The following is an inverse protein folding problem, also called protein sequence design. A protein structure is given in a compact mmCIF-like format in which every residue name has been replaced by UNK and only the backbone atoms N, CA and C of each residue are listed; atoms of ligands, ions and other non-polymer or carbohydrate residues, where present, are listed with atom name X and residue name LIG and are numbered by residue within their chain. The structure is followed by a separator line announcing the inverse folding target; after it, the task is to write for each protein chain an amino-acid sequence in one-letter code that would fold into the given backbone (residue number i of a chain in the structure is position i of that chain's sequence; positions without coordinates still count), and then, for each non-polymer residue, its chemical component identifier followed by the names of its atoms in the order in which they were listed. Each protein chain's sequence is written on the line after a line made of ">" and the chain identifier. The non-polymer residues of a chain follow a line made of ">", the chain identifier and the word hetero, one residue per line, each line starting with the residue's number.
data_IF_277310399686
#
_entry.id   IF_277310399686
#
_cell.length_a   1.000
_cell.length_b   1.000
_cell.length_c   1.000
_cell.angle_alpha   90.00
_cell.angle_beta   90.00
_cell.angle_gamma   90.00
#
_symmetry.space_group_name_H-M   'P 1'
#
loop_
_entity.id
_entity.type
_entity.pdbx_description
1 polymer ?
#
# COMPACT_ATOMS: atom_id res chain seq x y z
N UNK A 1 -18.30 -15.36 22.85
CA UNK A 1 -19.66 -15.09 21.44
C UNK A 1 -18.58 -15.19 20.28
N UNK A 2 -18.73 -16.02 19.59
CA UNK A 2 -18.67 -16.17 17.89
C UNK A 2 -18.66 -14.92 17.15
N UNK A 3 -17.37 -14.12 16.88
CA UNK A 3 -18.01 -13.05 15.60
C UNK A 3 -17.87 -13.82 14.20
N UNK A 4 -19.08 -13.87 13.51
CA UNK A 4 -18.45 -14.50 12.47
C UNK A 4 -17.40 -14.13 11.40
N UNK A 5 -16.91 -14.09 10.37
CA UNK A 5 -16.34 -13.44 9.60
C UNK A 5 -17.11 -11.97 8.84
N UNK A 6 -18.35 -12.23 8.49
CA UNK A 6 -19.43 -11.30 7.90
C UNK A 6 -19.37 -10.07 9.33
N UNK A 7 -19.42 -10.77 10.76
CA UNK A 7 -19.73 -9.94 11.33
C UNK A 7 -18.30 -8.23 11.13
N UNK A 8 -17.51 -9.13 11.58
CA UNK A 8 -16.10 -8.41 11.81
C UNK A 8 -15.38 -7.51 10.47
N UNK A 9 -16.02 -8.02 9.49
CA UNK A 9 -16.38 -7.01 7.84
C UNK A 9 -17.19 -6.03 8.31
N UNK A 10 -18.45 -6.22 8.67
CA UNK A 10 -18.85 -5.05 9.21
C UNK A 10 -18.94 -4.37 9.98
N UNK A 11 -18.27 -4.57 11.09
CA UNK A 11 -17.88 -3.91 11.88
C UNK A 11 -16.83 -3.10 11.52
N UNK A 12 -15.70 -3.33 11.24
CA UNK A 12 -14.63 -2.82 10.09
C UNK A 12 -15.26 -1.73 8.79
N UNK A 13 -15.85 -2.10 8.31
CA UNK A 13 -16.96 -1.31 7.32
C UNK A 13 -17.55 -0.09 8.32
N UNK A 14 -18.18 0.15 9.16
CA UNK A 14 -18.52 0.99 10.46
C UNK A 14 -17.77 1.92 10.62
N UNK A 15 -16.07 1.14 11.31
CA UNK A 15 -15.27 2.24 11.92
C UNK A 15 -14.78 2.82 10.78
N UNK A 16 -14.77 2.08 9.48
CA UNK A 16 -13.99 2.98 8.11
C UNK A 16 -14.88 4.03 7.98
N UNK A 17 -16.51 3.95 7.82
CA UNK A 17 -17.64 5.08 7.65
C UNK A 17 -17.39 6.40 8.75
N UNK A 18 -17.03 5.80 9.98
CA UNK A 18 -17.14 7.03 10.76
C UNK A 18 -15.26 7.71 10.87
N UNK A 19 -14.59 7.01 10.57
CA UNK A 19 -13.47 7.89 10.11
C UNK A 19 -13.40 8.94 8.77
N UNK A 20 -14.24 8.20 7.73
CA UNK A 20 -14.64 9.19 6.54
C UNK A 20 -15.26 10.19 6.83
N UNK A 21 -16.53 10.02 7.75
CA UNK A 21 -17.26 11.22 8.23
C UNK A 21 -16.61 12.16 9.29
N UNK A 22 -15.94 11.60 10.18
CA UNK A 22 -15.05 12.79 10.54
C UNK A 22 -14.01 13.11 10.08
N UNK A 23 -13.18 12.66 8.61
CA UNK A 23 -12.50 13.50 8.02
C UNK A 23 -13.32 14.05 7.25
N UNK A 24 -14.49 14.45 6.33
CA UNK A 24 -15.21 14.98 5.63
C UNK A 24 -15.79 16.33 6.24
N UNK A 25 -15.68 15.88 7.92
CA UNK A 25 -16.24 16.82 9.23
C UNK A 25 -15.10 18.19 9.16
N UNK A 26 -13.63 17.29 9.34
CA UNK A 26 -12.67 18.07 9.84
C UNK A 26 -11.57 18.75 9.25
N UNK A 27 -11.55 18.29 8.24
CA UNK A 27 -10.38 18.04 6.96
C UNK A 27 -11.39 18.87 5.77
N UNK A 28 -10.75 20.04 5.59
CA UNK A 28 -11.43 20.78 4.58
C UNK A 28 -9.85 21.11 3.45
N UNK A 29 -9.19 20.29 3.64
CA UNK A 29 -7.67 20.50 2.43
C UNK A 29 -7.80 19.06 1.59
N UNK A 30 -7.09 19.40 0.37
CA UNK A 30 -7.17 18.42 -0.37
C UNK A 30 -7.95 17.48 -1.02
N UNK A 31 -8.18 16.24 -1.32
CA UNK A 31 -8.94 15.47 -1.65
C UNK A 31 -10.27 15.30 -1.00
N UNK A 32 -10.14 15.07 0.11
CA UNK A 32 -11.47 15.01 1.18
C UNK A 32 -12.21 16.27 1.07
N UNK A 33 -11.41 16.80 1.54
CA UNK A 33 -12.19 18.43 1.22
C UNK A 33 -13.01 18.97 -0.07
N UNK A 34 -11.96 18.63 -0.79
CA UNK A 34 -12.86 18.88 -2.52
C UNK A 34 -14.35 18.04 -2.54
N UNK A 35 -14.05 17.04 -1.96
CA UNK A 35 -15.17 15.95 -2.29
C UNK A 35 -16.48 16.37 -1.30
N UNK A 36 -16.15 16.88 -0.28
CA UNK A 36 -17.06 17.68 0.86
C UNK A 36 -17.45 18.60 0.07
N UNK A 37 -16.59 19.38 -0.71
CA UNK A 37 -17.46 20.84 -1.09
C UNK A 37 -17.92 20.90 -2.52
N UNK A 38 -18.41 19.08 -3.18
CA UNK A 38 -19.30 18.85 -4.48
C UNK A 38 -20.55 19.43 -3.84
N UNK A 39 -21.59 19.27 -4.76
CA UNK A 39 -23.07 20.04 -4.66
C UNK A 39 -23.78 18.29 -4.96
N UNK A 40 -23.27 17.58 -3.96
CA UNK A 40 -23.83 16.11 -3.93
C UNK A 40 -25.62 16.44 -3.72
N UNK A 41 -26.06 14.88 -3.84
CA UNK A 41 -27.59 14.80 -3.40
C UNK A 41 -27.92 15.03 -1.95
N UNK A 42 -26.97 14.40 -1.26
CA UNK A 42 -26.93 14.55 0.20
C UNK A 42 -25.64 14.54 0.91
N UNK A 43 -25.45 14.65 2.28
CA UNK A 43 -24.19 14.46 2.97
C UNK A 43 -23.80 13.35 3.24
N UNK A 44 -23.96 12.15 2.94
CA UNK A 44 -23.66 10.65 3.36
C UNK A 44 -23.16 9.99 1.80
N UNK A 45 -23.27 11.16 0.96
CA UNK A 45 -23.24 10.54 -0.55
C UNK A 45 -21.56 10.96 -0.76
N UNK A 46 -21.02 11.95 -0.33
CA UNK A 46 -19.36 11.36 -0.55
C UNK A 46 -18.97 10.61 0.41
N UNK A 47 -19.13 10.29 1.55
CA UNK A 47 -18.99 9.30 2.47
C UNK A 47 -18.88 7.98 2.09
N UNK A 48 -20.07 7.51 0.98
CA UNK A 48 -20.41 6.04 0.74
C UNK A 48 -19.16 6.27 -0.53
N UNK A 49 -19.07 7.29 -1.52
CA UNK A 49 -18.17 7.39 -2.52
C UNK A 49 -16.90 7.38 -1.99
N UNK A 50 -16.57 7.48 -0.90
CA UNK A 50 -15.13 7.25 -0.31
C UNK A 50 -15.02 5.90 0.14
N UNK A 51 -16.13 4.94 0.79
CA UNK A 51 -15.88 3.94 1.05
C UNK A 51 -16.11 3.41 0.23
N UNK A 52 -16.63 3.73 -0.80
CA UNK A 52 -16.34 2.46 -2.40
C UNK A 52 -14.95 2.68 -3.17
N UNK A 53 -14.54 4.06 -2.87
CA UNK A 53 -13.28 3.85 -3.43
C UNK A 53 -12.18 3.62 -3.21
N UNK A 54 -12.17 3.17 -1.21
CA UNK A 54 -11.11 2.89 -0.29
C UNK A 54 -11.29 1.36 -0.77
N UNK A 55 -12.40 0.97 -0.39
CA UNK A 55 -12.89 -0.66 -0.44
C UNK A 55 -12.35 -1.16 -1.55
N UNK A 56 -12.73 -0.70 -3.36
CA UNK A 56 -11.64 -0.94 -4.18
C UNK A 56 -10.32 -0.94 -4.17
N UNK A 57 -9.66 0.20 -3.76
CA UNK A 57 -8.31 -0.18 -3.38
C UNK A 57 -7.49 -1.59 -2.81
N UNK A 58 -8.07 -1.83 -1.44
CA UNK A 58 -7.37 -3.36 -1.41
C UNK A 58 -7.73 -4.56 -2.31
N UNK A 59 -8.98 -4.96 -2.69
CA UNK A 59 -8.72 -5.88 -4.05
C UNK A 59 -8.04 -5.83 -4.97
N UNK A 60 -7.70 -4.15 -5.62
CA UNK A 60 -6.85 -4.25 -6.56
C UNK A 60 -5.37 -4.56 -6.08
N UNK A 61 -5.03 -4.25 -5.08
CA UNK A 61 -3.70 -3.91 -4.47
C UNK A 61 -3.87 -5.90 -3.77
N UNK A 62 -4.85 -6.46 -3.41
CA UNK A 62 -4.24 -7.92 -3.08
C UNK A 62 -4.25 -8.69 -4.52
N UNK A 63 -5.32 -8.60 -5.42
CA UNK A 63 -4.95 -9.45 -6.69
C UNK A 63 -4.21 -9.41 -7.27
N UNK A 64 -3.10 -7.70 -7.44
CA UNK A 64 -2.05 -7.63 -7.65
C UNK A 64 -0.51 -8.20 -7.21
N UNK A 65 -0.49 -8.16 -6.11
CA UNK A 65 0.44 -8.92 -4.59
C UNK A 65 0.00 -10.63 -5.06
N UNK A 66 -1.06 -11.04 -5.30
CA UNK A 66 -1.55 -12.39 -5.07
C UNK A 66 -0.57 -12.97 -6.70
N UNK A 67 -1.20 -12.62 -7.90
CA UNK A 67 -0.82 -12.54 -9.40
C UNK A 67 0.75 -12.34 -9.00
N UNK A 68 1.37 -11.60 -8.61
CA UNK A 68 2.87 -11.32 -8.57
C UNK A 68 3.51 -12.52 -7.31
N UNK A 69 2.69 -12.92 -6.53
CA UNK A 69 3.75 -14.39 -6.02
C UNK A 69 3.36 -15.27 -6.31
N UNK A 70 2.04 -15.42 -7.10
CA UNK A 70 1.88 -16.61 -7.72
C UNK A 70 2.72 -17.20 -9.32
N UNK A 71 3.08 -15.52 -9.48
CA UNK A 71 4.11 -15.71 -10.90
C UNK A 71 5.55 -16.01 -10.21
N UNK A 72 5.37 -15.90 -9.23
CA UNK A 72 7.16 -15.53 -8.43
C UNK A 72 7.44 -17.02 -8.00
N UNK A 73 6.53 -17.70 -7.40
CA UNK A 73 6.85 -19.70 -6.91
C UNK A 73 5.70 -20.41 -7.53
N UNK A 74 5.32 -19.67 -8.81
CA UNK A 74 4.09 -20.83 -9.57
C UNK A 74 4.97 -21.77 -10.70
N UNK A 75 6.60 -21.45 -11.20
CA UNK A 75 6.99 -22.48 -11.64
C UNK A 75 7.08 -23.69 -11.20
N UNK A 76 8.04 -24.94 -11.96
CA UNK A 76 8.09 -26.21 -11.39
C UNK A 76 9.78 -26.19 -10.74
N UNK A 77 10.55 -25.35 -11.20
CA UNK A 77 11.35 -24.81 -11.21
C UNK A 77 11.93 -24.46 -9.45
N UNK A 78 10.39 -23.67 -9.04
CA UNK A 78 10.16 -23.45 -7.38
C UNK A 78 9.71 -24.23 -6.35
N UNK A 79 10.21 -25.42 -6.57
CA UNK A 79 9.33 -26.77 -5.92
C UNK A 79 9.64 -26.03 -4.47
N UNK A 80 11.16 -26.39 -4.69
CA UNK A 80 12.29 -25.83 -3.01
C UNK A 80 11.60 -24.54 -2.50
N UNK A 81 11.77 -23.39 -2.89
CA UNK A 81 11.05 -21.80 -2.41
C UNK A 81 9.80 -22.59 -2.05
N UNK A 82 9.05 -23.13 -2.69
CA UNK A 82 7.17 -23.01 -2.25
C UNK A 82 7.25 -23.94 -0.80
N UNK A 83 8.21 -25.27 -0.80
CA UNK A 83 8.28 -25.79 0.15
C UNK A 83 8.63 -25.30 1.55
N UNK A 84 10.04 -24.27 1.39
CA UNK A 84 10.74 -23.27 2.42
C UNK A 84 9.56 -22.30 3.03
N UNK A 85 8.79 -22.06 1.69
CA UNK A 85 7.63 -20.71 1.85
C UNK A 85 6.43 -21.34 3.50
N UNK A 86 6.50 -22.54 2.96
CA UNK A 86 4.91 -23.35 3.63
C UNK A 86 5.54 -24.05 5.53
N UNK A 87 7.37 -24.27 5.09
CA UNK A 87 7.83 -24.86 6.44
C UNK A 87 8.34 -23.79 7.40
N UNK A 88 8.98 -22.81 6.66
CA UNK A 88 9.16 -21.31 7.44
C UNK A 88 8.14 -19.83 7.20
N UNK A 89 7.88 -19.48 8.14
CA UNK A 89 6.76 -18.43 7.86
C UNK A 89 8.00 -17.23 7.81
N UNK A 90 9.57 -17.04 8.51
CA UNK A 90 10.22 -15.89 8.35
C UNK A 90 10.77 -15.93 6.56
N UNK A 91 10.58 -17.03 5.91
CA UNK A 91 11.16 -17.05 4.62
C UNK A 91 10.09 -16.90 4.37
N UNK A 92 8.80 -17.11 4.09
CA UNK A 92 7.21 -16.68 3.29
C UNK A 92 7.41 -14.80 3.59
N UNK A 93 8.12 -14.52 4.99
CA UNK A 93 7.56 -12.87 5.13
C UNK A 93 9.04 -11.74 3.97
N UNK A 94 9.74 -12.85 3.70
CA UNK A 94 10.75 -12.54 2.92
C UNK A 94 10.78 -12.46 1.88
N UNK A 95 9.93 -13.38 1.25
CA UNK A 95 9.12 -13.66 -0.60
C UNK A 95 8.17 -12.49 -0.71
N UNK A 96 7.54 -12.01 0.51
CA UNK A 96 6.36 -11.72 0.37
C UNK A 96 6.77 -9.94 0.28
N UNK A 97 8.23 -9.96 1.04
CA UNK A 97 8.75 -8.03 0.94
C UNK A 97 9.27 -7.96 -0.32
N UNK A 98 9.83 -8.97 -1.19
CA UNK A 98 10.52 -9.01 -2.58
C UNK A 98 9.61 -9.27 -3.85
N UNK A 99 8.31 -9.62 -3.40
CA UNK A 99 7.48 -9.26 -4.07
C UNK A 99 6.74 -8.19 -4.19
N UNK A 100 6.48 -7.77 -3.27
CA UNK A 100 6.25 -5.80 -3.04
C UNK A 100 7.03 -5.27 -3.58
N UNK A 101 8.47 -5.27 -3.67
CA UNK A 101 9.45 -4.40 -4.25
C UNK A 101 9.49 -4.72 -5.29
N UNK A 102 9.54 -5.87 -6.04
CA UNK A 102 9.45 -5.85 -7.60
C UNK A 102 8.31 -5.09 -8.05
N UNK A 103 7.52 -5.89 -7.62
CA UNK A 103 5.61 -5.32 -7.91
C UNK A 103 4.89 -4.94 -7.07
N UNK A 104 5.27 -3.25 -6.95
CA UNK A 104 4.59 -2.65 -5.82
C UNK A 104 2.96 -2.58 -6.37
N UNK A 105 1.92 -3.10 -5.69
CA UNK A 105 0.63 -2.31 -5.87
C UNK A 105 0.37 -1.40 -6.44
N UNK A 106 1.08 -0.15 -6.20
CA UNK A 106 1.25 1.33 -6.35
C UNK A 106 2.49 1.57 -7.22
N UNK A 107 2.67 2.03 -8.42
CA UNK A 107 4.04 2.39 -9.01
C UNK A 107 4.81 3.53 -7.86
N UNK A 108 4.22 4.86 -6.98
CA UNK A 108 4.47 5.67 -6.80
C UNK A 108 3.27 6.18 -6.26
N UNK A 109 3.42 7.49 -5.59
CA UNK A 109 2.72 8.60 -5.44
C UNK A 109 2.66 9.98 -5.39
N UNK A 110 1.93 10.72 -5.20
CA UNK A 110 2.28 12.44 -5.04
C UNK A 110 2.11 12.60 -3.99
N UNK A 111 3.04 13.77 -3.37
CA UNK A 111 2.83 14.06 -1.74
C UNK A 111 3.01 15.85 -2.72
N UNK A 112 2.00 16.46 -1.65
CA UNK A 112 2.25 18.26 -1.67
C UNK A 112 3.48 18.81 -0.66
N UNK A 113 3.94 19.44 -0.59
CA UNK A 113 4.66 20.08 -0.08
C UNK A 113 4.08 21.14 1.09
N UNK A 114 3.80 20.71 2.19
CA UNK A 114 3.02 22.18 3.04
C UNK A 114 3.96 23.10 3.72
N UNK A 115 5.15 22.95 3.08
CA UNK A 115 6.07 24.43 3.19
C UNK A 115 7.39 24.66 2.30
N UNK A 116 8.27 25.75 1.99
CA UNK A 116 9.08 26.01 1.17
C UNK A 116 10.32 24.38 2.32
N UNK A 117 10.41 24.12 1.16
CA UNK A 117 11.72 22.72 1.39
C UNK A 117 13.05 22.59 0.66
N UNK A 118 14.19 21.70 1.01
CA UNK A 118 15.24 21.43 0.13
C UNK A 118 15.01 20.19 0.33
N UNK A 119 14.95 19.70 -1.27
CA UNK A 119 15.34 18.19 -1.12
C UNK A 119 16.69 18.31 -1.84
N UNK A 120 17.88 17.48 -1.33
CA UNK A 120 19.04 17.00 -2.47
C UNK A 120 19.52 18.32 -2.78
N UNK A 121 19.62 19.81 -2.32
CA UNK A 121 20.33 20.96 -2.96
C UNK A 121 18.95 21.72 -3.65
N UNK A 122 17.90 20.66 -4.07
CA UNK A 122 16.65 21.58 -5.14
C UNK A 122 15.66 22.41 -3.92
N UNK A 123 15.39 23.17 -4.29
CA UNK A 123 14.22 24.35 -3.41
C UNK A 123 13.00 23.54 -4.04
N UNK A 124 12.10 23.26 -3.04
CA UNK A 124 10.77 22.76 -3.91
C UNK A 124 9.84 24.13 -2.54
N UNK A 125 9.44 24.77 -2.97
CA UNK A 125 7.95 25.47 -2.61
C UNK A 125 7.25 24.89 -2.36
N UNK A 126 6.57 25.82 -1.01
CA UNK A 126 5.04 25.31 -0.38
C UNK A 126 3.75 25.27 -1.56
N UNK A 127 3.08 23.99 -1.73
CA UNK A 127 2.24 23.92 -2.25
C UNK A 127 2.57 23.35 -3.58
N UNK A 128 3.96 22.98 -3.91
CA UNK A 128 4.62 22.02 -4.97
C UNK A 128 4.14 20.34 -4.85
N UNK A 129 3.61 20.09 -5.79
CA UNK A 129 3.80 18.43 -6.17
C UNK A 129 5.12 18.08 -6.38
N UNK A 130 5.13 16.76 -5.49
CA UNK A 130 6.41 15.97 -5.55
C UNK A 130 5.51 14.28 -5.90
N UNK A 131 6.69 14.27 -6.96
CA UNK A 131 5.97 12.64 -7.59
C UNK A 131 7.26 11.52 -6.75
N UNK A 132 7.26 10.44 -6.37
CA UNK A 132 7.64 9.60 -6.23
C UNK A 132 7.90 8.86 -6.67
N UNK A 133 8.71 8.04 -7.28
CA UNK A 133 8.21 6.29 -7.84
C UNK A 133 9.15 5.28 -7.73
N UNK A 134 8.25 4.72 -6.38
CA UNK A 134 8.52 3.58 -5.49
C UNK A 134 8.63 2.18 -6.39
N UNK A 135 8.94 1.80 -7.75
CA UNK A 135 9.24 0.98 -8.50
C UNK A 135 10.49 1.18 -9.07
N UNK A 136 10.94 2.75 -8.98
CA UNK A 136 12.29 2.86 -9.86
C UNK A 136 13.00 2.75 -8.68
N UNK A 137 12.98 3.58 -7.60
CA UNK A 137 13.70 2.80 -6.39
C UNK A 137 14.26 1.94 -6.14
N UNK A 138 12.78 0.76 -5.86
CA UNK A 138 12.98 -0.17 -5.79
C UNK A 138 13.83 -1.17 -6.70
N UNK A 139 14.22 -0.86 -7.58
CA UNK A 139 15.50 -1.26 -8.31
C UNK A 139 16.44 -0.51 -8.98
N UNK A 140 17.15 0.36 -7.92
CA UNK A 140 18.32 1.29 -8.22
C UNK A 140 19.38 0.24 -7.29
N UNK A 141 20.44 -0.02 -8.73
CA UNK A 141 21.12 -0.92 -8.35
C UNK A 141 22.27 -0.20 -7.49
N UNK A 142 22.36 0.80 -6.64
CA UNK A 142 22.97 1.56 -6.09
C UNK A 142 22.66 1.11 -4.74
N UNK A 143 21.50 0.46 -4.78
CA UNK A 143 20.50 0.17 -3.10
C UNK A 143 20.03 -1.22 -3.21
N UNK A 144 20.50 -1.75 -4.22
CA UNK A 144 20.06 -3.35 -4.27
C UNK A 144 20.70 -4.03 -5.25
N UNK A 145 21.71 -5.14 -4.55
CA UNK A 145 22.51 -5.64 -5.95
C UNK A 145 21.23 -6.40 -6.32
N UNK A 146 21.55 -6.83 -7.98
CA UNK A 146 20.75 -7.46 -9.03
C UNK A 146 19.15 -7.38 -8.58
N UNK A 147 19.38 -5.96 -8.98
CA UNK A 147 18.07 -5.18 -8.72
C UNK A 147 16.49 -5.62 -9.06
N UNK A 148 16.97 -6.56 -10.01
CA UNK A 148 15.65 -7.27 -10.93
C UNK A 148 15.36 -8.50 -10.86
N UNK A 149 16.73 -9.05 -9.75
CA UNK A 149 16.11 -10.43 -9.73
C UNK A 149 15.36 -10.49 -8.17
N UNK A 150 14.38 -11.47 -8.28
CA UNK A 150 13.58 -12.00 -7.46
C UNK A 150 14.74 -12.82 -6.19
N UNK A 151 15.05 -12.32 -5.04
CA UNK A 151 16.21 -12.78 -4.10
C UNK A 151 15.73 -12.80 -2.75
N UNK A 152 14.71 -13.34 -2.38
CA UNK A 152 13.93 -13.27 -1.15
C UNK A 152 15.03 -13.25 0.14
N UNK A 153 16.36 -13.91 -0.12
CA UNK A 153 17.54 -13.79 0.83
C UNK A 153 18.26 -12.77 1.23
N UNK A 154 17.72 -11.09 0.29
CA UNK A 154 17.79 -10.12 0.54
C UNK A 154 17.47 -9.38 1.80
N UNK A 155 16.18 -10.13 2.21
CA UNK A 155 15.72 -9.96 3.46
C UNK A 155 16.10 -10.51 4.99
N UNK A 156 17.31 -11.53 4.81
CA UNK A 156 17.94 -12.29 5.88
C UNK A 156 18.43 -11.36 6.72
N UNK A 157 18.11 -11.84 8.02
CA UNK A 157 18.78 -11.12 9.41
C UNK A 157 17.90 -9.69 9.47
N UNK A 158 17.02 -9.29 8.67
CA UNK A 158 16.06 -8.13 9.12
C UNK A 158 15.27 -8.73 10.09
N UNK A 159 15.37 -8.61 11.26
CA UNK A 159 14.39 -8.36 12.43
C UNK A 159 13.22 -7.76 12.26
N UNK A 160 11.99 -8.39 13.01
CA UNK A 160 11.00 -8.10 12.81
C UNK A 160 10.91 -6.74 13.43
N UNK A 161 10.27 -5.73 11.97
CA UNK A 161 10.15 -4.48 12.68
C UNK A 161 8.52 -4.61 13.39
N UNK A 162 8.18 -4.63 14.96
CA UNK A 162 7.17 -4.87 15.69
C UNK A 162 6.52 -4.22 15.47
N UNK A 163 5.14 -4.81 14.86
CA UNK A 163 3.93 -3.78 14.84
C UNK A 163 3.05 -3.46 15.95
N UNK A 164 3.23 -2.22 16.39
CA UNK A 164 2.41 -1.83 17.12
C UNK A 164 0.89 -1.19 16.87
#
# INVERSE_FOLDING_TARGET
>A
MWSSGFSIALDARNKLMDIIKDKLENDKEGFVGSLGSLPLPDSSSAAQHLLLFISALIPKALASLLTSFTLALGGNEQEEARRQATEDPDYLRRVLLEVRRLWPPFIGGRRIADQDSTLMGLHVPKDFGVIYISHAVHRDPEVFQEPDAFLPERWSGRKRACTC
#
